data_IF_074609874777
#
_entry.id   IF_074609874777
#
_cell.length_a   1.000
_cell.length_b   1.000
_cell.length_c   1.000
_cell.angle_alpha   90.00
_cell.angle_beta   90.00
_cell.angle_gamma   90.00
#
_symmetry.space_group_name_H-M   'P 1'
#
loop_
_entity.id
_entity.type
_entity.pdbx_description
1 polymer ?
#
# COMPACT_ATOMS: atom_id res chain seq x y z
N UNK A 1 18.80 34.67 0.57
CA UNK A 1 17.81 34.42 1.72
C UNK A 1 18.33 34.62 3.00
N UNK A 2 17.79 35.65 4.32
CA UNK A 2 17.96 35.52 5.82
C UNK A 2 17.74 34.07 5.82
N UNK A 3 18.43 33.86 6.83
CA UNK A 3 18.01 31.97 7.81
C UNK A 3 16.43 32.63 8.67
N UNK A 4 16.17 33.54 8.69
CA UNK A 4 15.55 34.29 9.59
C UNK A 4 13.93 34.20 7.94
N UNK A 5 14.36 34.46 7.27
CA UNK A 5 13.34 34.61 5.89
C UNK A 5 13.19 32.62 5.84
N UNK A 6 14.04 31.96 5.66
CA UNK A 6 14.11 30.56 5.11
C UNK A 6 12.93 30.06 6.18
N UNK A 7 13.47 30.32 7.76
CA UNK A 7 12.88 29.79 8.75
C UNK A 7 11.20 29.79 8.63
N UNK A 8 10.85 31.08 8.03
CA UNK A 8 9.90 31.68 8.14
C UNK A 8 8.85 31.20 7.07
N UNK A 9 9.21 30.80 5.93
CA UNK A 9 9.18 30.05 4.78
C UNK A 9 8.73 28.47 5.10
N UNK A 10 9.49 27.72 5.63
CA UNK A 10 9.24 26.58 5.93
C UNK A 10 8.30 25.97 6.95
N UNK A 11 7.60 27.30 7.93
CA UNK A 11 6.74 27.51 9.40
C UNK A 11 5.65 27.44 8.06
N UNK A 12 5.70 28.62 7.12
CA UNK A 12 4.02 28.94 6.40
C UNK A 12 3.91 27.61 5.56
N UNK A 13 4.80 26.86 4.91
CA UNK A 13 4.67 25.28 4.19
C UNK A 13 4.11 24.50 5.19
N UNK A 14 4.62 24.19 6.34
CA UNK A 14 4.30 23.52 6.91
C UNK A 14 2.35 23.59 7.78
N UNK A 15 2.17 24.54 8.33
CA UNK A 15 0.86 25.60 8.66
C UNK A 15 -0.24 25.27 7.76
N UNK A 16 0.31 25.68 6.20
CA UNK A 16 -0.74 25.47 5.12
C UNK A 16 -0.89 24.12 5.04
N UNK A 17 -0.02 23.59 4.78
CA UNK A 17 -0.25 21.66 4.72
C UNK A 17 -0.86 21.04 5.79
N UNK A 18 -0.71 21.48 7.30
CA UNK A 18 -1.30 21.02 8.57
C UNK A 18 -2.69 21.39 8.14
N UNK A 19 -3.25 22.80 8.10
CA UNK A 19 -4.18 23.30 8.03
C UNK A 19 -5.14 22.75 6.77
N UNK A 20 -4.37 22.68 5.63
CA UNK A 20 -5.17 21.35 5.00
C UNK A 20 -5.35 20.15 4.37
N UNK A 21 -4.79 19.32 5.73
CA UNK A 21 -4.83 18.00 6.16
C UNK A 21 -5.77 18.01 7.31
N UNK A 22 -5.98 19.13 8.22
CA UNK A 22 -7.21 19.31 9.44
C UNK A 22 -8.21 19.45 9.11
N UNK A 23 -8.27 20.07 7.51
CA UNK A 23 -9.83 20.00 6.60
C UNK A 23 -10.06 18.65 6.17
N UNK A 24 -9.16 18.10 5.43
CA UNK A 24 -8.98 17.01 4.40
C UNK A 24 -9.55 15.86 5.53
N UNK A 25 -8.85 15.99 6.71
CA UNK A 25 -9.23 15.14 7.76
C UNK A 25 -10.57 14.92 8.35
N UNK A 26 -11.22 16.08 8.24
CA UNK A 26 -12.80 16.17 8.49
C UNK A 26 -12.49 16.90 9.87
N UNK A 27 -11.07 17.78 10.33
CA UNK A 27 -11.50 18.63 11.55
C UNK A 27 -10.22 18.14 12.84
N UNK A 28 -10.22 18.94 13.73
CA UNK A 28 -9.14 18.47 14.43
C UNK A 28 -10.42 18.40 15.87
N UNK A 29 -10.94 17.03 16.07
CA UNK A 29 -11.67 16.30 17.32
C UNK A 29 -10.87 15.78 18.15
N UNK A 30 -11.21 14.47 19.26
CA UNK A 30 -10.88 13.76 20.31
C UNK A 30 -10.13 12.40 19.51
N UNK A 31 -10.94 12.04 18.34
CA UNK A 31 -10.93 11.05 17.87
C UNK A 31 -9.67 11.37 16.91
N UNK A 32 -9.57 12.05 16.23
CA UNK A 32 -8.57 12.62 15.34
C UNK A 32 -6.95 12.61 16.08
N UNK A 33 -7.24 12.99 16.91
CA UNK A 33 -6.17 13.44 18.26
C UNK A 33 -5.74 11.73 18.66
N UNK A 34 -6.71 11.17 19.07
CA UNK A 34 -6.31 9.61 20.04
C UNK A 34 -5.82 8.98 18.63
N UNK A 35 -6.16 9.00 17.46
CA UNK A 35 -5.18 8.35 15.85
C UNK A 35 -3.84 8.78 16.04
N UNK A 36 -3.72 10.38 15.81
CA UNK A 36 -2.38 10.40 16.17
C UNK A 36 -1.60 10.24 17.23
N UNK A 37 -2.18 10.43 18.31
CA UNK A 37 -1.25 9.80 19.68
C UNK A 37 -0.98 8.33 19.91
N UNK A 38 -2.09 7.31 19.11
CA UNK A 38 -1.63 6.14 18.86
C UNK A 38 -0.54 6.04 17.67
N UNK A 39 -0.55 6.20 16.86
CA UNK A 39 0.10 6.61 15.68
C UNK A 39 1.92 6.82 15.99
N UNK A 40 1.90 8.21 16.94
CA UNK A 40 3.33 8.88 17.76
C UNK A 40 3.48 7.74 18.60
N UNK A 41 3.21 6.90 19.41
CA UNK A 41 3.36 5.52 20.45
C UNK A 41 3.74 4.58 19.29
N UNK A 42 3.12 3.74 18.83
CA UNK A 42 2.74 2.49 17.97
C UNK A 42 4.44 2.97 17.18
N UNK A 43 4.49 4.22 16.62
CA UNK A 43 6.22 4.35 15.78
C UNK A 43 7.49 4.41 17.05
N UNK A 44 7.05 5.38 18.10
CA UNK A 44 8.31 4.58 19.06
C UNK A 44 8.39 3.57 19.70
N UNK A 45 7.40 2.84 20.56
CA UNK A 45 7.51 1.44 20.54
C UNK A 45 8.46 0.94 19.65
N UNK A 46 7.89 0.98 18.30
CA UNK A 46 8.07 -0.09 16.99
C UNK A 46 9.78 0.01 17.09
N UNK A 47 10.06 1.43 17.08
CA UNK A 47 11.75 1.63 16.69
C UNK A 47 12.46 1.21 18.43
N UNK A 48 11.99 1.35 19.43
CA UNK A 48 12.62 0.92 20.36
C UNK A 48 12.17 -0.44 20.39
N UNK A 49 11.47 -1.17 19.84
CA UNK A 49 11.61 -2.59 19.99
C UNK A 49 13.00 -3.31 18.76
N UNK A 50 13.08 -2.17 17.72
CA UNK A 50 13.70 -2.62 16.71
C UNK A 50 15.22 -2.39 17.25
N UNK A 51 15.28 -1.80 17.89
CA UNK A 51 16.65 -0.98 18.63
C UNK A 51 16.89 -2.32 19.13
N UNK A 52 15.94 -2.93 20.37
CA UNK A 52 16.43 -3.86 21.13
C UNK A 52 16.80 -5.33 20.57
N UNK A 53 15.87 -5.41 19.73
CA UNK A 53 16.16 -6.63 18.93
C UNK A 53 17.87 -6.59 18.53
N UNK A 54 18.60 -5.62 18.03
CA UNK A 54 19.65 -5.16 16.82
C UNK A 54 19.34 -5.29 15.80
N UNK A 55 17.81 -5.01 15.41
CA UNK A 55 17.57 -5.29 13.88
C UNK A 55 17.22 -4.20 13.45
N UNK A 56 17.72 -3.08 13.28
CA UNK A 56 17.58 -1.71 12.26
C UNK A 56 17.52 -1.82 11.11
N UNK A 57 16.45 -2.15 10.61
CA UNK A 57 16.27 -2.20 8.79
C UNK A 57 15.50 -0.52 8.39
N UNK A 58 16.08 -0.02 7.50
CA UNK A 58 15.08 1.14 7.08
C UNK A 58 14.35 0.94 5.68
N UNK A 59 14.41 -0.22 5.70
CA UNK A 59 13.45 -1.02 4.87
C UNK A 59 11.83 -1.22 5.65
N UNK A 60 12.39 -1.62 6.73
CA UNK A 60 10.85 -2.47 7.67
C UNK A 60 10.90 -0.92 8.13
N UNK A 61 11.37 0.23 8.55
CA UNK A 61 11.16 1.72 8.72
C UNK A 61 10.11 2.10 8.36
N UNK A 62 10.80 2.29 6.60
CA UNK A 62 10.01 2.96 5.36
C UNK A 62 8.25 2.09 5.28
N UNK A 63 8.25 0.69 5.38
CA UNK A 63 7.44 0.17 5.24
C UNK A 63 6.44 0.69 6.30
N UNK A 64 6.64 0.83 7.72
CA UNK A 64 5.62 0.98 8.59
C UNK A 64 4.94 2.71 8.21
N UNK A 65 5.85 3.87 7.97
CA UNK A 65 5.92 5.21 7.62
C UNK A 65 5.03 5.00 6.69
N UNK A 66 4.74 4.60 5.64
CA UNK A 66 4.42 4.23 4.32
C UNK A 66 2.59 3.63 4.41
N UNK A 67 2.55 2.56 5.99
CA UNK A 67 1.39 2.02 6.56
C UNK A 67 0.48 2.84 6.70
N UNK A 68 1.35 4.08 7.98
CA UNK A 68 0.57 5.03 8.63
C UNK A 68 -0.25 6.08 7.87
N UNK A 69 0.83 6.73 6.75
CA UNK A 69 0.33 7.72 5.38
C UNK A 69 -1.16 6.87 4.90
N UNK A 70 -1.27 5.60 4.79
CA UNK A 70 -2.32 4.99 4.16
C UNK A 70 -3.39 5.19 4.79
N UNK A 71 -2.99 4.69 6.40
CA UNK A 71 -4.29 5.11 7.14
C UNK A 71 -4.88 6.42 7.47
N UNK A 72 -3.82 7.48 7.07
CA UNK A 72 -4.65 9.01 7.28
C UNK A 72 -5.23 9.48 5.81
N UNK A 73 -4.36 8.65 4.83
CA UNK A 73 -5.22 9.38 3.89
C UNK A 73 -7.06 8.43 3.60
N UNK A 74 -7.14 7.15 4.16
CA UNK A 74 -8.05 6.54 3.71
C UNK A 74 -9.13 6.83 5.25
N UNK A 75 -8.80 7.40 6.39
CA UNK A 75 -9.79 8.49 7.56
C UNK A 75 -10.23 9.60 6.52
N UNK A 76 -9.37 10.49 5.53
CA UNK A 76 -10.31 11.62 4.76
C UNK A 76 -10.71 11.44 3.97
N UNK A 77 -10.55 10.42 3.13
CA UNK A 77 -11.20 9.54 2.23
C UNK A 77 -12.90 8.96 2.93
N UNK A 78 -12.43 8.27 3.81
CA UNK A 78 -14.19 8.17 4.35
C UNK A 78 -14.74 9.43 5.00
N UNK A 79 -13.93 10.37 5.58
CA UNK A 79 -14.66 12.15 5.53
C UNK A 79 -15.26 12.45 4.45
N UNK A 80 -14.62 12.51 3.26
CA UNK A 80 -15.28 12.81 1.75
C UNK A 80 -16.19 12.20 1.73
N UNK A 81 -16.63 10.95 1.68
CA UNK A 81 -17.39 10.21 1.53
C UNK A 81 -18.32 10.36 2.26
N UNK A 82 -18.29 10.38 3.77
CA UNK A 82 -19.53 10.98 4.86
C UNK A 82 -20.05 12.28 3.96
N UNK A 83 -19.54 13.19 4.23
CA UNK A 83 -19.91 14.76 3.84
C UNK A 83 -20.24 14.71 2.22
N UNK A 84 -19.89 13.99 1.10
CA UNK A 84 -20.08 14.27 -0.26
C UNK A 84 -21.32 13.29 -0.69
N UNK A 85 -21.14 11.78 -0.42
CA UNK A 85 -22.07 10.77 -0.69
C UNK A 85 -22.79 10.60 0.50
N UNK A 86 -22.99 10.32 1.62
CA UNK A 86 -24.03 10.13 2.35
C UNK A 86 -24.54 11.17 3.03
N UNK A 87 -24.10 12.21 2.81
CA UNK A 87 -24.44 13.96 3.39
C UNK A 87 -25.05 13.80 4.76
N UNK A 88 -24.26 13.04 5.55
CA UNK A 88 -24.35 12.56 7.26
C UNK A 88 -23.02 12.66 7.37
N UNK A 89 -22.30 14.05 8.29
CA UNK A 89 -20.87 13.82 8.52
C UNK A 89 -20.41 13.09 9.83
N UNK A 90 -19.43 12.23 9.62
CA UNK A 90 -18.49 11.18 10.62
C UNK A 90 -19.48 9.96 11.35
N UNK A 91 -19.78 9.65 10.31
CA UNK A 91 -20.50 8.01 10.36
C UNK A 91 -19.41 6.84 10.21
N UNK A 92 -18.44 7.36 8.93
CA UNK A 92 -17.80 6.55 8.39
C UNK A 92 -16.48 6.78 8.68
N UNK A 93 -15.94 8.03 8.96
CA UNK A 93 -14.86 8.38 9.44
C UNK A 93 -14.55 8.16 10.71
N UNK A 94 -15.31 8.28 11.65
CA UNK A 94 -15.48 7.70 12.99
C UNK A 94 -15.40 6.13 13.13
N UNK A 95 -15.94 5.44 11.77
CA UNK A 95 -16.18 3.85 12.18
C UNK A 95 -14.44 3.88 11.61
N UNK A 96 -14.13 4.31 10.77
CA UNK A 96 -12.28 4.22 10.19
C UNK A 96 -11.38 4.09 11.31
N UNK A 97 -11.38 5.24 11.76
CA UNK A 97 -10.77 5.48 13.09
C UNK A 97 -10.98 4.67 13.85
N UNK A 98 -11.88 4.45 14.75
CA UNK A 98 -11.64 2.88 15.40
C UNK A 98 -11.01 1.73 14.96
N UNK A 99 -11.24 1.71 13.62
CA UNK A 99 -10.66 0.33 13.29
C UNK A 99 -9.54 0.39 13.16
N UNK A 100 -8.58 1.69 12.84
CA UNK A 100 -7.45 1.96 12.73
C UNK A 100 -6.95 2.46 14.21
N UNK A 101 -7.89 2.96 14.68
CA UNK A 101 -6.91 2.58 16.52
C UNK A 101 -6.79 1.39 17.06
N UNK A 102 -7.58 0.46 16.76
CA UNK A 102 -7.60 -0.55 17.26
C UNK A 102 -6.16 -1.60 16.39
N UNK A 103 -5.88 -1.68 15.64
CA UNK A 103 -4.89 -1.49 14.72
C UNK A 103 -3.52 -1.19 15.17
N UNK A 104 -3.78 0.11 15.75
CA UNK A 104 -2.54 0.51 16.13
C UNK A 104 -1.99 0.20 18.14
N UNK A 105 -3.38 -0.14 18.23
CA UNK A 105 -3.43 -0.28 19.67
C UNK A 105 -2.73 -2.06 19.60
N UNK A 106 -2.94 -2.80 18.78
CA UNK A 106 -2.39 -4.24 18.49
C UNK A 106 -1.32 -4.09 18.39
N UNK A 107 -0.62 -3.36 17.85
CA UNK A 107 0.69 -3.05 17.19
C UNK A 107 1.60 -2.98 18.81
N UNK A 108 0.87 -1.56 19.01
CA UNK A 108 1.60 -1.15 20.77
C UNK A 108 1.98 -2.12 21.16
N UNK A 109 1.25 -3.13 21.44
CA UNK A 109 0.71 -4.33 22.87
C UNK A 109 2.56 -5.42 21.80
N UNK A 110 2.23 -5.49 20.80
CA UNK A 110 2.93 -6.78 20.33
C UNK A 110 4.56 -5.89 20.34
N UNK A 111 4.95 -4.29 20.08
CA UNK A 111 5.68 -3.71 20.59
C UNK A 111 6.27 -3.87 22.08
N UNK A 112 5.15 -3.81 22.73
CA UNK A 112 5.50 -3.71 24.43
C UNK A 112 6.30 -4.89 24.76
N UNK A 113 5.23 -6.04 23.94
CA UNK A 113 6.13 -7.72 24.32
C UNK A 113 7.24 -8.11 24.41
N UNK A 114 7.48 -7.23 22.87
CA UNK A 114 9.03 -7.27 22.57
C UNK A 114 10.09 -6.86 23.46
N UNK A 115 9.51 -5.45 23.86
CA UNK A 115 10.35 -4.95 24.98
C UNK A 115 10.21 -5.14 26.21
N UNK A 116 9.45 -6.77 26.46
CA UNK A 116 9.17 -7.65 28.04
C UNK A 116 8.45 -6.83 28.73
N UNK A 117 7.74 -5.99 28.42
CA UNK A 117 6.57 -5.79 29.38
C UNK A 117 5.45 -6.98 29.63
N UNK A 118 5.32 -6.98 31.22
CA UNK A 118 4.47 -8.72 30.83
C UNK A 118 2.65 -8.09 30.99
N UNK A 119 2.71 -8.68 29.72
CA UNK A 119 1.34 -8.68 29.22
C UNK A 119 0.66 -10.02 29.74
N UNK A 120 -0.63 -9.69 30.57
CA UNK A 120 -1.84 -10.72 30.98
C UNK A 120 -2.30 -12.13 29.88
N UNK A 121 -1.42 -13.03 29.83
CA UNK A 121 -2.04 -14.30 29.35
C UNK A 121 -3.32 -14.45 28.48
N UNK A 122 -4.11 -14.01 29.26
CA UNK A 122 -5.11 -14.23 27.81
C UNK A 122 -5.17 -12.96 26.67
N UNK A 123 -4.81 -11.96 26.76
CA UNK A 123 -4.67 -10.86 26.14
C UNK A 123 -3.23 -11.29 24.76
N UNK A 124 -2.62 -12.06 25.44
CA UNK A 124 -1.55 -12.62 24.72
C UNK A 124 -1.70 -13.75 23.68
N UNK A 125 -2.89 -14.18 24.57
CA UNK A 125 -3.68 -15.57 23.46
C UNK A 125 -4.39 -14.82 22.75
N UNK A 126 -5.06 -13.95 22.80
CA UNK A 126 -6.01 -13.35 22.17
C UNK A 126 -5.26 -12.32 20.80
N UNK A 127 -4.06 -12.27 20.88
CA UNK A 127 -3.19 -11.76 19.91
C UNK A 127 -2.65 -12.19 18.95
N UNK A 128 -2.13 -13.51 19.44
CA UNK A 128 -1.85 -15.05 18.44
C UNK A 128 -2.60 -15.40 17.78
N UNK A 129 -3.64 -15.63 18.46
CA UNK A 129 -5.02 -15.97 17.42
C UNK A 129 -5.21 -15.42 16.61
N UNK A 130 -5.22 -13.63 16.54
CA UNK A 130 -5.73 -12.94 15.68
C UNK A 130 -4.17 -13.30 14.45
N UNK A 131 -3.10 -13.22 15.08
CA UNK A 131 -2.09 -13.32 14.04
C UNK A 131 -2.10 -14.97 13.17
N UNK A 132 -2.67 -15.59 14.08
CA UNK A 132 -2.57 -16.80 13.34
C UNK A 132 -4.28 -16.77 11.78
N UNK A 133 -4.98 -15.98 12.70
CA UNK A 133 -6.21 -15.83 11.74
C UNK A 133 -5.54 -15.17 10.13
N UNK A 134 -4.84 -14.00 10.33
CA UNK A 134 -4.32 -13.40 9.54
C UNK A 134 -3.27 -14.12 8.12
N UNK A 135 -2.56 -15.36 9.06
CA UNK A 135 -1.39 -16.18 7.75
C UNK A 135 -2.34 -17.11 7.08
N UNK A 136 -3.56 -17.45 8.00
CA UNK A 136 -4.78 -18.10 7.51
C UNK A 136 -5.41 -18.10 5.83
N UNK A 137 -4.94 -16.61 5.24
CA UNK A 137 -5.49 -16.17 4.03
C UNK A 137 -4.83 -17.10 2.84
N UNK A 138 -5.23 -17.76 2.38
CA UNK A 138 -4.75 -18.44 1.18
C UNK A 138 -4.24 -17.79 0.41
N UNK A 139 -2.68 -17.76 0.13
CA UNK A 139 -2.62 -17.23 -0.79
C UNK A 139 -2.87 -17.05 -1.86
N UNK A 140 -3.31 -15.69 -2.43
CA UNK A 140 -3.97 -15.42 -3.77
C UNK A 140 -3.01 -16.58 -4.74
N UNK A 141 -3.51 -17.73 -5.06
CA UNK A 141 -2.88 -18.42 -6.05
C UNK A 141 -2.81 -17.47 -7.22
N UNK A 142 -2.45 -17.07 -7.74
CA UNK A 142 -2.14 -16.59 -9.04
C UNK A 142 -1.95 -17.79 -9.75
N UNK A 143 -3.38 -17.76 -10.49
CA UNK A 143 -3.07 -18.82 -12.11
C UNK A 143 -1.81 -18.76 -12.71
N UNK A 144 -0.75 -18.85 -12.05
CA UNK A 144 0.05 -18.60 -12.96
C UNK A 144 -0.16 -20.08 -13.59
N UNK A 145 -0.69 -20.16 -15.03
CA UNK A 145 -0.55 -21.03 -15.47
C UNK A 145 1.11 -21.19 -15.95
N UNK A 146 1.98 -21.86 -15.90
CA UNK A 146 2.73 -22.44 -16.07
C UNK A 146 3.64 -22.00 -17.24
N UNK A 147 4.60 -21.20 -16.93
CA UNK A 147 5.01 -20.49 -18.77
C UNK A 147 5.49 -22.03 -19.36
N UNK A 148 4.73 -21.94 -20.72
CA UNK A 148 4.99 -23.32 -21.49
C UNK A 148 5.86 -23.54 -21.41
N UNK A 149 6.63 -25.05 -20.77
CA UNK A 149 7.82 -25.67 -20.73
C UNK A 149 8.26 -24.97 -22.52
N UNK A 150 8.83 -24.55 -22.78
CA UNK A 150 10.10 -24.39 -23.90
C UNK A 150 10.19 -25.77 -24.30
N UNK A 151 9.66 -26.52 -25.41
CA UNK A 151 10.29 -27.51 -25.64
C UNK A 151 11.84 -27.31 -25.76
N UNK A 152 12.57 -28.34 -25.52
CA UNK A 152 13.73 -28.42 -26.25
C UNK A 152 14.04 -28.07 -27.26
N UNK A 153 15.17 -27.35 -27.60
CA UNK A 153 15.46 -26.76 -29.09
C UNK A 153 16.02 -28.37 -30.16
N UNK A 154 14.73 -28.83 -30.26
CA UNK A 154 14.59 -29.92 -31.16
C UNK A 154 15.26 -29.45 -32.35
N UNK A 155 16.75 -29.85 -33.10
CA UNK A 155 17.30 -30.01 -33.81
C UNK A 155 16.24 -29.54 -35.16
N UNK A 156 16.05 -27.87 -35.03
CA UNK A 156 15.04 -27.43 -36.45
C UNK A 156 16.26 -26.57 -37.49
N UNK A 157 17.04 -27.40 -38.15
CA UNK A 157 17.15 -27.12 -39.24
C UNK A 157 16.69 -26.59 -40.69
N UNK A 158 16.32 -24.73 -40.80
CA UNK A 158 15.54 -24.67 -41.64
C UNK A 158 15.27 -25.42 -43.35
N UNK A 159 14.34 -25.72 -43.51
CA UNK A 159 14.64 -26.05 -44.98
C UNK A 159 15.50 -25.59 -45.90
N UNK A 160 16.44 -25.99 -46.80
CA UNK A 160 16.98 -24.98 -47.45
C UNK A 160 16.10 -24.92 -48.65
N UNK A 161 15.48 -23.67 -49.30
CA UNK A 161 14.98 -23.76 -50.48
C UNK A 161 15.57 -24.33 -51.38
N UNK A 162 14.80 -25.11 -52.27
CA UNK A 162 15.12 -25.47 -53.70
C UNK A 162 14.73 -24.60 -54.28
N UNK A 163 15.97 -23.65 -55.52
CA UNK A 163 15.34 -22.87 -56.75
C UNK A 163 14.51 -23.65 -57.35
N UNK A 164 13.73 -22.58 -57.32
CA UNK A 164 12.59 -23.06 -58.33
C UNK A 164 10.91 -23.20 -58.12
N UNK A 165 11.05 -23.23 -56.71
CA UNK A 165 9.08 -22.89 -56.04
C UNK A 165 9.07 -21.44 -55.26
N UNK A 166 9.13 -20.39 -55.43
CA UNK A 166 8.25 -19.46 -55.13
C UNK A 166 7.34 -18.90 -56.46
N UNK A 167 6.15 -19.52 -55.46
CA UNK A 167 4.80 -18.56 -56.34
C UNK A 167 4.64 -17.82 -55.19
N UNK A 168 4.83 -16.19 -55.69
CA UNK A 168 4.92 -15.24 -54.65
C UNK A 168 3.43 -15.00 -54.08
N UNK A 169 2.23 -15.69 -54.64
CA UNK A 169 0.77 -15.49 -54.32
C UNK A 169 0.60 -15.99 -53.75
N UNK A 170 1.20 -16.58 -52.80
CA UNK A 170 0.79 -17.39 -51.74
C UNK A 170 0.91 -17.33 -50.25
N UNK A 171 1.40 -16.54 -50.01
CA UNK A 171 2.36 -15.63 -48.58
C UNK A 171 1.95 -14.32 -48.39
N UNK A 172 0.75 -13.65 -48.81
CA UNK A 172 0.36 -12.46 -48.96
C UNK A 172 -0.75 -12.73 -47.11
N UNK A 173 -0.23 -11.97 -46.00
CA UNK A 173 -0.77 -11.65 -45.15
C UNK A 173 -2.11 -11.08 -45.41
N UNK A 174 -3.69 -11.79 -45.00
CA UNK A 174 -4.72 -11.20 -45.54
C UNK A 174 -5.32 -9.67 -45.42
N UNK A 175 -4.49 -9.04 -43.95
CA UNK A 175 -4.30 -7.80 -43.40
C UNK A 175 -3.14 -6.35 -44.22
N UNK A 176 -2.58 -6.90 -45.53
CA UNK A 176 -1.91 -6.56 -46.12
C UNK A 176 -1.96 -5.77 -47.40
N UNK A 177 -3.39 -5.95 -47.43
CA UNK A 177 -4.73 -5.15 -49.08
C UNK A 177 -5.23 -4.00 -48.49
N UNK A 178 -4.34 -2.89 -49.07
CA UNK A 178 -5.40 -1.74 -48.55
C UNK A 178 -6.61 -1.78 -48.38
N UNK A 179 -7.29 -1.17 -47.72
CA UNK A 179 -8.60 -1.08 -47.68
C UNK A 179 -9.45 0.25 -48.36
N UNK A 180 -10.40 -0.66 -48.75
CA UNK A 180 -10.86 0.36 -50.22
C UNK A 180 -11.79 1.70 -49.62
N UNK A 181 -11.04 2.13 -48.56
CA UNK A 181 -11.68 3.85 -48.06
C UNK A 181 -10.49 4.35 -48.63
N UNK A 182 -9.12 4.31 -49.21
CA UNK A 182 -8.43 5.04 -49.88
C UNK A 182 -7.84 4.52 -51.74
N UNK A 183 -9.10 5.54 -51.76
CA UNK A 183 -9.08 6.08 -53.65
C UNK A 183 -9.42 7.21 -53.64
N UNK A 184 -9.03 7.74 -54.17
CA UNK A 184 -8.75 9.03 -54.94
C UNK A 184 -10.27 9.77 -55.40
#
# INVERSE_FOLDING_TARGET
MSIKSIWVTIQGVITAIGAWLGAFLGGTDSLLYAIVAFTVIDYLTGVLAAINAHKLSSSVGFRGIARKILIFALIGLAHLLDVHVLGTPGVLRTATIFFYLSNEGISILENASLLGLPIPGGLQQALDAIKQTGQNQPAFKTSSTPPAKASSPDKYSPPIPHAGQINPGKYLPQHALPDDTEKP
#
